data_IF_509084661978
#
_entry.id   IF_509084661978
#
_cell.length_a   1.000
_cell.length_b   1.000
_cell.length_c   1.000
_cell.angle_alpha   90.00
_cell.angle_beta   90.00
_cell.angle_gamma   90.00
#
_symmetry.space_group_name_H-M   'P 1'
#
loop_
_entity.id
_entity.type
_entity.pdbx_description
1 polymer ?
#
# COMPACT_ATOMS: atom_id res chain seq x y z
N UNK A 1 34.57 48.85 3.28
CA UNK A 1 34.40 47.86 2.10
C UNK A 1 33.61 47.00 2.83
N UNK A 2 32.51 46.96 1.83
CA UNK A 2 31.02 46.28 1.47
C UNK A 2 31.37 44.90 0.84
N UNK A 3 31.32 43.94 1.64
CA UNK A 3 31.71 42.73 1.23
C UNK A 3 30.26 42.44 0.28
N UNK A 4 30.61 42.06 -1.43
CA UNK A 4 29.10 41.16 -2.04
C UNK A 4 28.60 40.64 -1.43
N UNK A 5 27.55 39.77 -1.11
CA UNK A 5 26.34 39.42 -0.36
C UNK A 5 26.48 38.40 -1.35
N UNK A 6 27.74 36.78 -2.30
CA UNK A 6 26.91 36.41 -2.72
C UNK A 6 26.05 35.15 -2.67
N UNK A 7 25.13 35.53 -2.97
CA UNK A 7 23.43 35.25 -2.97
C UNK A 7 23.64 33.49 -3.32
N UNK A 8 23.81 32.31 -2.63
CA UNK A 8 24.00 31.39 -3.07
C UNK A 8 23.04 30.87 -3.42
N UNK A 9 22.32 30.00 -4.57
CA UNK A 9 21.39 29.76 -4.70
C UNK A 9 20.82 28.70 -3.71
N UNK A 10 19.36 28.86 -3.57
CA UNK A 10 18.97 27.46 -2.33
C UNK A 10 19.59 26.40 -3.14
N UNK A 11 20.13 25.88 -1.91
CA UNK A 11 20.36 24.05 -2.19
C UNK A 11 19.24 23.41 -2.42
N UNK A 12 19.25 22.50 -3.83
CA UNK A 12 17.96 21.58 -3.13
C UNK A 12 17.88 20.83 -2.44
N UNK A 13 16.14 21.28 -1.65
CA UNK A 13 15.21 20.94 -0.75
C UNK A 13 15.46 19.24 -1.02
N UNK A 14 16.11 18.48 -0.50
CA UNK A 14 15.60 16.73 -1.02
C UNK A 14 14.41 16.57 -0.11
N UNK A 15 13.77 16.16 -1.66
CA UNK A 15 12.59 16.06 -1.33
C UNK A 15 12.05 14.73 -1.89
N UNK A 16 11.09 14.23 -1.90
CA UNK A 16 10.28 12.82 -2.23
C UNK A 16 10.63 12.01 -3.79
N UNK A 17 10.77 13.15 -5.16
CA UNK A 17 11.08 13.21 -6.14
C UNK A 17 12.56 13.28 -6.31
N UNK A 18 13.24 13.93 -5.68
CA UNK A 18 14.80 14.27 -5.96
C UNK A 18 15.67 13.44 -4.85
N UNK A 19 15.38 12.55 -4.12
CA UNK A 19 15.93 11.51 -3.21
C UNK A 19 16.60 9.90 -3.57
N UNK A 20 17.85 9.69 -3.27
CA UNK A 20 17.96 8.60 -3.72
C UNK A 20 17.15 7.24 -3.62
N UNK A 21 17.53 6.30 -4.56
CA UNK A 21 16.34 5.05 -5.02
C UNK A 21 17.00 4.25 -4.36
N UNK A 22 17.68 3.68 -3.22
CA UNK A 22 18.23 2.72 -2.43
C UNK A 22 17.32 2.25 -1.76
N UNK A 23 16.62 1.05 -1.74
CA UNK A 23 15.98 0.32 -0.83
C UNK A 23 16.19 1.02 0.44
N UNK A 24 17.55 0.77 1.24
CA UNK A 24 17.56 1.30 2.90
C UNK A 24 17.25 2.97 2.80
N UNK A 25 17.34 4.00 1.68
CA UNK A 25 16.52 4.79 1.83
C UNK A 25 15.08 5.21 1.89
N UNK A 26 14.51 4.01 1.17
CA UNK A 26 12.93 3.83 1.23
C UNK A 26 12.39 3.35 2.53
N UNK A 27 12.94 2.11 3.23
CA UNK A 27 12.97 1.42 4.13
C UNK A 27 13.10 2.27 5.92
N UNK A 28 14.19 3.22 5.59
CA UNK A 28 14.26 4.24 6.77
C UNK A 28 13.95 5.67 6.44
N UNK A 29 13.05 6.28 5.83
CA UNK A 29 12.56 7.31 5.24
C UNK A 29 11.43 7.62 6.14
N UNK A 30 12.02 9.23 6.66
CA UNK A 30 11.31 9.59 7.52
C UNK A 30 9.90 10.79 6.72
N UNK A 31 10.04 10.84 5.52
CA UNK A 31 9.39 11.84 4.77
C UNK A 31 7.52 10.87 4.66
N UNK A 32 6.50 12.10 5.05
CA UNK A 32 5.23 11.67 4.98
C UNK A 32 4.83 10.45 3.80
N UNK A 33 5.15 11.65 2.66
CA UNK A 33 4.65 11.73 1.52
C UNK A 33 5.30 9.70 0.49
N UNK A 34 6.96 9.65 1.34
CA UNK A 34 7.17 8.45 0.58
C UNK A 34 6.83 6.87 1.67
N UNK A 35 6.16 7.53 2.77
CA UNK A 35 5.39 6.04 3.91
C UNK A 35 4.18 6.52 2.90
N UNK A 36 3.08 7.31 2.70
CA UNK A 36 1.77 7.27 1.82
C UNK A 36 2.26 6.55 0.46
N UNK A 37 3.01 6.80 0.00
CA UNK A 37 3.42 6.26 -1.32
C UNK A 37 3.61 4.25 -0.97
N UNK A 38 4.82 3.98 -0.34
CA UNK A 38 4.68 2.56 0.57
C UNK A 38 3.58 2.21 0.62
N UNK A 39 2.43 2.22 1.91
CA UNK A 39 1.13 2.34 1.99
C UNK A 39 0.41 1.45 0.70
N UNK A 40 0.55 2.67 -0.20
CA UNK A 40 -0.30 2.71 -1.42
C UNK A 40 -0.03 0.88 -2.70
N UNK A 41 1.49 1.32 -2.39
CA UNK A 41 1.95 -0.49 -3.05
C UNK A 41 1.36 -1.15 -2.39
N UNK A 42 1.85 -1.33 -0.60
CA UNK A 42 1.33 -2.97 0.21
C UNK A 42 0.09 -2.99 -0.07
N UNK A 43 -0.80 -2.15 0.41
CA UNK A 43 -2.75 -2.08 0.14
C UNK A 43 -3.12 -2.68 -1.25
N UNK A 44 -2.49 -1.97 -2.36
CA UNK A 44 -2.49 -2.41 -3.85
C UNK A 44 -2.92 -4.01 -3.82
N UNK A 45 -1.61 -4.11 -3.22
CA UNK A 45 -0.93 -5.88 -3.23
C UNK A 45 -1.80 -6.49 -2.57
N UNK A 46 -2.19 -6.13 -1.27
CA UNK A 46 -3.45 -6.74 -0.36
C UNK A 46 -4.46 -6.52 -0.98
N UNK A 47 -4.84 -5.78 -1.85
CA UNK A 47 -6.16 -5.65 -2.59
C UNK A 47 -6.23 -7.13 -4.14
N UNK A 48 -5.54 -6.88 -4.38
CA UNK A 48 -5.01 -8.38 -5.37
C UNK A 48 -4.93 -9.56 -5.15
N UNK A 49 -4.62 -9.64 -3.71
CA UNK A 49 -4.74 -11.20 -3.32
C UNK A 49 -5.94 -11.48 -2.27
N UNK A 50 -6.51 -10.22 -1.71
CA UNK A 50 -8.00 -10.46 -1.07
C UNK A 50 -9.12 -10.98 -2.50
N UNK A 51 -9.19 -9.63 -3.44
CA UNK A 51 -9.70 -9.89 -4.70
C UNK A 51 -9.41 -11.99 -4.63
N UNK A 52 -8.52 -11.68 -5.10
CA UNK A 52 -7.73 -13.09 -5.84
C UNK A 52 -8.58 -14.39 -5.10
N UNK A 53 -8.46 -14.32 -3.57
CA UNK A 53 -9.65 -15.12 -2.89
C UNK A 53 -11.20 -15.02 -3.10
N UNK A 54 -11.69 -14.09 -3.47
CA UNK A 54 -13.12 -13.41 -3.77
C UNK A 54 -13.91 -13.94 -4.87
N UNK A 55 -12.33 -14.18 -6.05
CA UNK A 55 -12.44 -14.70 -6.89
C UNK A 55 -12.90 -16.70 -6.89
N UNK A 56 -12.00 -17.23 -6.13
CA UNK A 56 -12.04 -18.71 -6.07
C UNK A 56 -13.31 -18.65 -5.32
N UNK A 57 -14.04 -18.17 -4.28
CA UNK A 57 -15.10 -17.99 -3.78
C UNK A 57 -16.43 -18.05 -4.97
N UNK A 58 -16.26 -17.01 -5.31
CA UNK A 58 -17.09 -16.64 -6.57
C UNK A 58 -17.20 -17.80 -7.67
N UNK A 59 -16.26 -18.29 -7.86
CA UNK A 59 -15.94 -19.84 -8.73
C UNK A 59 -16.39 -20.94 -8.09
N UNK A 60 -16.20 -21.46 -7.20
CA UNK A 60 -16.74 -21.98 -6.50
C UNK A 60 -18.75 -22.45 -6.49
N UNK A 61 -18.80 -20.93 -6.34
CA UNK A 61 -20.38 -20.93 -6.39
C UNK A 61 -21.31 -20.89 -7.97
N UNK A 62 -20.49 -20.89 -8.92
CA UNK A 62 -20.96 -21.20 -10.46
C UNK A 62 -21.49 -21.99 -10.33
N UNK A 63 -21.65 -23.28 -9.84
CA UNK A 63 -22.41 -24.20 -10.30
C UNK A 63 -22.59 -24.74 -8.46
N UNK A 64 -23.94 -25.22 -8.71
CA UNK A 64 -24.59 -25.91 -7.41
C UNK A 64 -24.11 -26.73 -6.62
N UNK A 65 -23.68 -27.69 -7.09
CA UNK A 65 -22.77 -28.68 -6.71
C UNK A 65 -21.34 -28.73 -5.69
N UNK A 66 -20.89 -27.78 -5.98
CA UNK A 66 -19.77 -27.27 -5.35
C UNK A 66 -18.35 -28.16 -5.94
N UNK A 67 -17.91 -27.73 -6.39
CA UNK A 67 -16.55 -28.50 -7.31
C UNK A 67 -15.40 -28.56 -7.78
N UNK A 68 -15.03 -27.89 -6.73
CA UNK A 68 -13.40 -27.25 -6.64
C UNK A 68 -12.90 -27.10 -5.63
N UNK A 69 -13.76 -26.95 -4.45
CA UNK A 69 -13.01 -26.85 -2.97
C UNK A 69 -13.88 -27.16 -1.88
N UNK A 70 -13.13 -27.88 -0.88
CA UNK A 70 -13.93 -28.65 0.04
C UNK A 70 -14.48 -27.91 0.80
N UNK A 71 -15.49 -27.74 1.45
CA UNK A 71 -16.43 -26.86 2.27
C UNK A 71 -15.45 -26.17 3.66
N UNK A 72 -14.65 -27.08 4.22
CA UNK A 72 -13.79 -26.46 5.25
C UNK A 72 -12.51 -25.47 4.58
N UNK A 73 -11.95 -25.51 3.18
CA UNK A 73 -11.33 -25.12 1.95
C UNK A 73 -11.90 -23.25 2.16
N UNK A 74 -13.63 -23.94 1.66
CA UNK A 74 -14.43 -22.45 1.45
C UNK A 74 -14.25 -21.58 2.39
N UNK A 75 -14.45 -21.83 3.49
CA UNK A 75 -14.80 -21.75 4.74
C UNK A 75 -13.23 -20.73 5.07
N UNK A 76 -11.69 -21.45 5.10
CA UNK A 76 -10.63 -20.33 5.37
C UNK A 76 -10.46 -19.61 4.49
N UNK A 77 -11.14 -19.51 2.87
CA UNK A 77 -10.91 -19.06 1.78
C UNK A 77 -11.45 -17.82 2.12
N UNK A 78 -12.75 -17.98 2.73
CA UNK A 78 -13.97 -17.01 3.18
C UNK A 78 -13.34 -16.12 4.12
N UNK A 79 -12.72 -16.81 5.24
CA UNK A 79 -11.99 -15.85 6.05
C UNK A 79 -11.05 -15.32 5.89
N UNK A 80 -9.74 -15.50 5.10
CA UNK A 80 -8.72 -14.79 4.91
C UNK A 80 -9.05 -13.81 3.76
N UNK A 81 -10.01 -13.88 3.07
CA UNK A 81 -10.49 -12.92 2.24
C UNK A 81 -10.73 -11.55 2.85
N UNK A 82 -11.83 -12.03 3.67
CA UNK A 82 -12.37 -10.83 5.28
C UNK A 82 -11.61 -9.99 5.68
N UNK A 83 -10.53 -10.94 6.26
CA UNK A 83 -8.96 -10.69 7.46
C UNK A 83 -8.53 -9.74 6.23
N UNK A 84 -8.22 -10.12 5.24
CA UNK A 84 -6.79 -9.22 4.51
C UNK A 84 -7.77 -8.24 3.63
N UNK A 85 -9.06 -8.05 3.16
CA UNK A 85 -9.86 -6.96 2.60
C UNK A 85 -9.77 -6.02 4.08
N UNK A 86 -10.53 -6.19 5.18
CA UNK A 86 -10.56 -5.67 6.21
C UNK A 86 -9.06 -5.04 7.43
N UNK A 87 -7.81 -5.33 7.50
CA UNK A 87 -6.93 -4.96 8.13
C UNK A 87 -6.10 -3.96 7.05
N UNK A 88 -6.06 -4.97 6.17
CA UNK A 88 -4.72 -4.79 5.46
C UNK A 88 -5.00 -3.87 4.18
N UNK A 89 -6.58 -3.69 3.62
CA UNK A 89 -7.38 -2.59 2.68
C UNK A 89 -7.80 -1.57 3.38
N UNK A 90 -8.78 -1.64 3.83
CA UNK A 90 -9.54 -0.84 4.46
C UNK A 90 -9.56 -0.05 5.49
N UNK A 91 -9.29 -0.53 6.82
CA UNK A 91 -8.71 0.21 7.75
C UNK A 91 -7.22 1.18 7.40
N UNK A 92 -6.19 0.68 6.60
CA UNK A 92 -4.76 1.59 6.27
C UNK A 92 -5.13 2.34 5.02
N UNK A 93 -6.33 2.20 4.28
CA UNK A 93 -6.39 3.03 2.94
C UNK A 93 -6.69 4.20 2.99
N UNK A 94 -7.43 4.95 3.99
CA UNK A 94 -7.79 6.52 3.97
C UNK A 94 -6.23 6.85 4.94
N UNK A 95 -6.85 6.37 6.25
CA UNK A 95 -5.41 7.21 6.87
C UNK A 95 -3.89 7.28 6.06
N UNK A 96 -3.59 5.95 6.08
CA UNK A 96 -2.60 5.53 5.99
C UNK A 96 -1.82 6.02 4.40
N UNK A 97 -2.76 6.31 3.67
CA UNK A 97 -2.10 6.45 1.97
C UNK A 97 -3.19 8.17 1.83
N UNK A 98 -3.94 8.14 2.24
CA UNK A 98 -4.58 10.07 1.67
C UNK A 98 -3.90 10.90 3.01
N UNK A 99 -3.95 10.07 4.26
CA UNK A 99 -3.79 11.21 5.79
C UNK A 99 -2.21 11.45 5.63
N UNK A 100 -1.29 10.38 5.26
CA UNK A 100 0.03 10.81 5.24
C UNK A 100 0.22 11.24 3.83
N UNK A 101 -0.46 11.55 3.05
CA UNK A 101 -0.07 12.42 1.91
C UNK A 101 -0.81 13.80 1.54
N UNK A 102 -2.07 13.88 2.43
CA UNK A 102 -2.77 15.27 1.91
C UNK A 102 -2.81 16.30 3.16
N UNK A 103 -2.32 15.51 3.92
CA UNK A 103 -2.57 16.62 5.85
C UNK A 103 -1.45 16.23 6.08
#
# INVERSE_FOLDING_TARGET
>A
MTSPAITLAPEPQEHYLNVDYGVRSWLLTTDHKRVALLYLIGITGAFFLGGFFAVLIRLELLTPQGDLVQAETYNKLFTMHGVIMVFFFLIPSIPAVLGNFLL
#
